data_IF_048774607798
#
_entry.id   IF_048774607798
#
_cell.length_a   1.000
_cell.length_b   1.000
_cell.length_c   1.000
_cell.angle_alpha   90.00
_cell.angle_beta   90.00
_cell.angle_gamma   90.00
#
_symmetry.space_group_name_H-M   'P 1'
#
loop_
_entity.id
_entity.type
_entity.pdbx_description
1 polymer ?
#
# COMPACT_ATOMS: atom_id res chain seq x y z
N UNK A 1 -1.46 -18.62 14.33
CA UNK A 1 -0.81 -18.12 14.71
C UNK A 1 -1.06 -16.87 14.42
N UNK A 2 -2.32 -16.03 15.01
CA UNK A 2 -2.63 -14.47 14.63
C UNK A 2 -1.37 -13.70 14.57
N UNK A 3 -0.96 -13.34 13.59
CA UNK A 3 0.12 -12.12 13.36
C UNK A 3 0.14 -11.04 14.22
N UNK A 4 0.47 -10.69 15.21
CA UNK A 4 0.34 -9.37 15.82
C UNK A 4 1.19 -8.15 15.90
N UNK A 5 0.56 -7.38 14.94
CA UNK A 5 1.77 -5.75 14.81
C UNK A 5 1.59 -5.05 15.98
N UNK A 6 3.12 -4.58 15.94
CA UNK A 6 3.12 -3.15 17.58
C UNK A 6 1.95 -2.38 17.07
N UNK A 7 1.47 -1.72 18.06
CA UNK A 7 0.43 -0.61 17.95
C UNK A 7 0.30 0.14 16.93
N UNK A 8 1.62 1.09 17.05
CA UNK A 8 2.59 2.14 16.69
C UNK A 8 3.26 2.08 15.58
N UNK A 9 3.25 0.80 14.89
CA UNK A 9 3.27 -0.02 13.46
C UNK A 9 2.98 0.90 12.84
N UNK A 10 3.98 1.51 11.88
CA UNK A 10 3.48 2.41 10.42
C UNK A 10 3.27 1.05 9.51
N UNK A 11 2.04 1.02 9.37
CA UNK A 11 1.93 -0.01 7.64
C UNK A 11 1.36 0.66 6.86
N UNK A 12 1.78 -0.06 5.45
CA UNK A 12 1.25 0.31 4.02
C UNK A 12 0.42 -0.16 3.59
N UNK A 13 -0.35 0.31 3.36
CA UNK A 13 -1.36 -0.64 2.67
C UNK A 13 -0.83 -0.99 1.19
N UNK A 14 -0.45 -1.79 0.74
CA UNK A 14 0.16 -1.59 -1.06
C UNK A 14 -0.56 -2.43 -2.08
N UNK A 15 -0.26 -1.96 -2.87
CA UNK A 15 -1.32 -3.21 -4.24
C UNK A 15 -0.44 -4.37 -4.97
N UNK A 16 -1.30 -5.35 -4.67
CA UNK A 16 -0.25 -6.37 -5.19
C UNK A 16 -0.87 -6.31 -6.66
N UNK A 17 -0.13 -6.28 -7.41
CA UNK A 17 -1.09 -5.80 -9.00
C UNK A 17 -0.98 -7.25 -9.60
N UNK A 18 -0.72 -8.28 -9.45
CA UNK A 18 -0.47 -9.85 -10.25
C UNK A 18 -0.39 -11.05 -9.31
N UNK A 19 -0.56 -12.29 -9.68
CA UNK A 19 0.05 -13.31 -9.51
C UNK A 19 1.94 -13.38 -9.34
N UNK A 20 2.17 -12.78 -10.37
CA UNK A 20 3.73 -12.56 -10.45
C UNK A 20 4.38 -12.25 -9.37
N UNK A 21 3.95 -11.36 -9.44
CA UNK A 21 4.46 -9.94 -8.38
C UNK A 21 3.75 -10.50 -6.65
N UNK A 22 3.04 -11.15 -5.99
CA UNK A 22 3.13 -12.24 -5.51
C UNK A 22 4.26 -13.52 -5.01
N UNK A 23 4.65 -14.16 -6.06
CA UNK A 23 5.53 -14.93 -6.73
C UNK A 23 7.07 -14.48 -5.81
N UNK A 24 6.89 -12.85 -6.92
CA UNK A 24 8.46 -12.36 -6.65
C UNK A 24 8.59 -12.07 -5.12
N UNK A 25 7.62 -12.09 -4.31
CA UNK A 25 7.95 -11.46 -3.23
C UNK A 25 7.66 -12.36 -2.26
N UNK A 26 6.99 -13.51 -2.46
CA UNK A 26 7.15 -14.52 -1.64
C UNK A 26 8.75 -15.10 -1.63
N UNK A 27 9.34 -15.34 -3.03
CA UNK A 27 10.34 -16.10 -3.85
C UNK A 27 11.61 -15.47 -3.00
N UNK A 28 11.58 -14.20 -4.11
CA UNK A 28 12.97 -13.48 -4.12
C UNK A 28 12.46 -12.63 -3.08
N UNK A 29 11.78 -11.81 -2.33
CA UNK A 29 11.63 -11.33 -0.36
C UNK A 29 11.99 -9.66 -0.72
N UNK A 30 11.34 -9.53 -1.95
CA UNK A 30 11.46 -8.00 -2.38
C UNK A 30 9.99 -7.21 -3.08
N UNK A 31 9.66 -6.55 -3.01
CA UNK A 31 8.46 -5.85 -3.22
C UNK A 31 8.81 -4.54 -3.88
N UNK A 32 7.99 -4.04 -5.51
CA UNK A 32 8.91 -2.63 -5.75
C UNK A 32 7.11 -1.64 -5.67
N UNK A 33 7.73 -0.22 -5.51
CA UNK A 33 6.65 0.76 -6.08
C UNK A 33 7.50 1.52 -7.59
N UNK A 34 6.34 1.93 -7.95
CA UNK A 34 6.85 2.88 -9.11
C UNK A 34 7.30 4.10 -8.43
N UNK A 35 8.35 4.92 -8.64
CA UNK A 35 8.43 6.09 -8.15
C UNK A 35 7.69 7.44 -8.19
N UNK A 36 6.92 7.30 -9.72
CA UNK A 36 6.07 8.39 -10.04
C UNK A 36 5.00 8.14 -9.12
N UNK A 37 4.48 6.90 -8.80
CA UNK A 37 3.54 6.87 -7.86
C UNK A 37 3.55 6.21 -6.16
N UNK A 38 4.73 6.65 -5.71
CA UNK A 38 5.11 5.91 -4.55
C UNK A 38 4.84 7.10 -3.70
N UNK A 39 4.35 6.65 -2.32
CA UNK A 39 3.69 7.42 -1.09
C UNK A 39 4.89 8.23 -0.62
N UNK A 40 4.47 9.57 0.23
CA UNK A 40 5.39 9.99 0.21
C UNK A 40 6.64 9.61 1.20
N UNK A 41 6.35 8.61 2.07
CA UNK A 41 7.02 7.81 2.60
C UNK A 41 6.61 6.09 2.46
N UNK A 42 7.99 5.30 1.79
CA UNK A 42 8.41 3.88 1.96
C UNK A 42 9.06 3.13 2.52
N UNK A 43 9.43 3.89 3.63
CA UNK A 43 10.55 3.55 4.84
C UNK A 43 9.01 3.06 5.86
N UNK A 44 8.52 2.47 6.07
CA UNK A 44 7.26 1.86 6.61
C UNK A 44 7.69 0.64 7.46
N UNK A 45 7.29 -0.24 8.57
CA UNK A 45 7.06 -1.27 9.42
C UNK A 45 6.49 -2.60 8.46
N UNK A 46 5.93 -2.34 8.04
CA UNK A 46 5.10 -3.34 7.20
C UNK A 46 4.23 -2.97 5.91
N UNK A 47 4.21 -4.27 5.42
CA UNK A 47 3.48 -4.15 4.21
C UNK A 47 2.51 -5.26 4.16
N UNK A 48 1.02 -4.36 4.15
CA UNK A 48 -0.36 -5.23 3.93
C UNK A 48 -0.73 -5.05 2.18
N UNK A 49 -0.66 -6.43 1.98
CA UNK A 49 -1.01 -6.74 0.48
C UNK A 49 -2.33 -7.01 -0.03
N UNK A 50 -3.14 -5.57 -0.62
CA UNK A 50 -4.13 -5.90 -1.61
C UNK A 50 -4.15 -6.42 -2.82
N UNK A 51 -4.90 -7.29 -2.72
CA UNK A 51 -4.87 -8.08 -3.92
C UNK A 51 -6.06 -7.54 -4.94
N UNK A 52 -5.64 -7.40 -5.92
CA UNK A 52 -7.01 -6.90 -6.43
C UNK A 52 -8.01 -7.86 -7.47
N UNK A 53 -8.36 -7.05 -8.72
CA UNK A 53 -9.29 -8.62 -9.69
C UNK A 53 -8.48 -9.09 -10.26
N UNK A 54 -7.23 -8.96 -10.81
CA UNK A 54 -5.99 -9.86 -11.39
C UNK A 54 -6.11 -11.65 -10.44
N UNK A 55 -6.79 -11.63 -8.81
CA UNK A 55 -6.17 -12.83 -8.64
C UNK A 55 -7.29 -13.46 -8.80
N UNK A 56 -7.51 -14.72 -8.39
CA UNK A 56 -8.91 -15.45 -8.30
C UNK A 56 -10.05 -14.92 -7.96
N UNK A 57 -11.31 -15.72 -7.68
CA UNK A 57 -12.26 -15.21 -7.00
C UNK A 57 -12.33 -15.27 -5.43
N UNK A 58 -11.05 -16.73 -5.55
CA UNK A 58 -11.20 -16.70 -3.63
C UNK A 58 -10.09 -16.19 -3.14
N UNK A 59 -9.12 -15.05 -4.17
CA UNK A 59 -8.43 -14.24 -3.54
C UNK A 59 -8.28 -12.84 -3.89
N UNK A 60 -9.39 -12.38 -4.66
CA UNK A 60 -9.06 -11.22 -4.88
C UNK A 60 -10.26 -10.12 -4.05
N UNK A 61 -9.89 -8.88 -4.10
CA UNK A 61 -10.45 -7.85 -3.38
C UNK A 61 -10.54 -8.12 -2.00
N UNK A 62 -9.40 -8.28 -1.23
CA UNK A 62 -8.60 -8.47 0.03
C UNK A 62 -7.50 -8.50 0.67
N UNK A 63 -6.92 -8.72 1.13
CA UNK A 63 -6.01 -8.37 2.17
C UNK A 63 -5.50 -9.53 3.05
N UNK A 64 -4.45 -10.79 2.20
CA UNK A 64 -4.19 -12.15 3.00
C UNK A 64 -3.05 -12.04 3.11
N UNK A 65 -1.85 -10.93 3.09
CA UNK A 65 -0.52 -11.22 2.78
C UNK A 65 -0.07 -10.25 3.83
N UNK A 66 0.98 -9.87 4.70
CA UNK A 66 1.63 -9.06 5.09
C UNK A 66 3.18 -9.43 5.66
N UNK A 67 4.16 -8.19 5.46
CA UNK A 67 5.04 -8.79 5.11
C UNK A 67 6.40 -6.90 6.25
N UNK A 68 6.88 -8.07 7.00
CA UNK A 68 7.95 -6.66 7.71
C UNK A 68 8.47 -5.96 6.43
N UNK A 69 9.04 -4.74 6.35
CA UNK A 69 10.07 -4.55 5.89
C UNK A 69 11.13 -4.93 6.07
N UNK A 70 12.27 -4.77 5.32
CA UNK A 70 14.00 -4.95 6.07
C UNK A 70 14.70 -3.80 5.54
N UNK A 71 14.15 -3.31 4.22
CA UNK A 71 15.17 -2.14 3.60
C UNK A 71 14.57 -1.36 2.50
N UNK A 72 14.90 -0.60 2.23
CA UNK A 72 14.12 0.36 0.79
C UNK A 72 15.79 0.90 0.43
N UNK A 73 15.78 0.28 -1.06
CA UNK A 73 16.19 1.23 -2.17
C UNK A 73 16.24 1.42 -3.31
N UNK A 74 16.38 2.35 -3.82
CA UNK A 74 16.22 3.55 -5.44
C UNK A 74 16.75 2.33 -6.53
N UNK A 75 15.75 2.10 -7.47
CA UNK A 75 16.66 1.01 -8.70
C UNK A 75 15.46 1.36 -9.99
N UNK A 76 16.16 0.64 -10.83
CA UNK A 76 15.18 0.47 -12.53
C UNK A 76 14.79 -0.21 -12.85
N UNK A 77 13.76 -0.41 -13.47
CA UNK A 77 12.99 -1.52 -13.87
C UNK A 77 14.10 -2.71 -14.51
N UNK A 78 15.23 -1.83 -15.17
CA UNK A 78 15.97 -2.85 -15.95
C UNK A 78 16.55 -3.70 -14.61
N UNK A 79 17.09 -3.07 -14.12
CA UNK A 79 17.75 -3.75 -12.42
C UNK A 79 16.75 -4.70 -11.93
N UNK A 80 16.06 -4.56 -11.48
CA UNK A 80 14.66 -5.39 -10.81
C UNK A 80 14.16 -6.51 -11.67
N UNK A 81 14.13 -6.48 -12.89
CA UNK A 81 13.61 -7.43 -13.65
C UNK A 81 14.70 -7.89 -14.88
N UNK A 82 15.76 -8.47 -14.61
CA UNK A 82 16.65 -8.85 -15.79
C UNK A 82 16.21 -9.24 -16.86
N UNK A 83 15.16 -9.66 -17.15
CA UNK A 83 14.40 -10.29 -18.26
C UNK A 83 13.54 -9.19 -19.34
N UNK A 84 13.59 -8.14 -18.69
CA UNK A 84 12.94 -6.68 -19.34
C UNK A 84 14.22 -5.35 -19.33
N UNK A 85 15.59 -5.85 -19.84
CA UNK A 85 16.46 -4.76 -19.60
C UNK A 85 15.85 -3.96 -21.22
N UNK A 86 15.16 -4.42 -22.32
CA UNK A 86 15.11 -3.66 -23.58
C UNK A 86 13.66 -3.65 -23.31
N UNK A 87 12.60 -3.13 -22.24
CA UNK A 87 11.29 -2.79 -22.20
C UNK A 87 11.54 -1.26 -22.14
N UNK A 88 10.26 -0.64 -23.56
CA UNK A 88 10.80 0.77 -23.54
C UNK A 88 10.43 1.74 -21.96
N UNK A 89 10.17 1.04 -21.15
CA UNK A 89 10.14 1.40 -19.34
C UNK A 89 11.04 0.86 -18.87
N UNK A 90 12.72 0.33 -18.95
CA UNK A 90 13.53 -0.20 -18.51
C UNK A 90 14.19 0.92 -17.65
N UNK A 91 14.40 1.82 -17.88
CA UNK A 91 15.09 3.29 -17.20
C UNK A 91 14.04 3.84 -16.10
N UNK A 92 12.63 3.22 -16.11
CA UNK A 92 11.98 3.87 -15.04
C UNK A 92 12.36 3.83 -13.74
N UNK A 93 12.34 4.39 -12.92
CA UNK A 93 12.90 4.56 -11.53
C UNK A 93 11.54 4.07 -10.73
N UNK A 94 12.07 2.70 -8.95
CA UNK A 94 11.38 2.00 -8.77
C UNK A 94 12.04 2.04 -7.15
N UNK A 95 11.05 2.34 -5.90
CA UNK A 95 11.71 1.57 -4.77
C UNK A 95 11.52 -0.08 -4.86
N UNK A 96 12.60 0.01 -4.68
CA UNK A 96 12.57 -1.89 -3.73
C UNK A 96 12.86 -1.72 -2.57
N UNK A 97 11.68 -2.68 -2.25
CA UNK A 97 11.41 -2.63 -0.70
C UNK A 97 11.73 -4.60 -0.35
N UNK A 98 12.87 -4.68 0.13
CA UNK A 98 13.61 -5.74 1.14
C UNK A 98 12.40 -6.05 1.31
N UNK A 99 11.88 -7.18 2.03
CA UNK A 99 10.89 -7.45 2.92
C UNK A 99 11.40 -9.11 3.58
N UNK A 100 10.93 -9.31 4.88
CA UNK A 100 10.68 -10.63 5.28
C UNK A 100 9.50 -11.16 4.59
N UNK A 101 9.51 -13.13 5.54
CA UNK A 101 8.43 -13.83 4.83
C UNK A 101 7.01 -13.00 4.60
N UNK A 102 6.68 -13.84 4.01
CA UNK A 102 5.21 -13.62 3.22
C UNK A 102 4.32 -14.13 5.09
N UNK A 103 3.80 -13.68 5.68
CA UNK A 103 2.79 -14.08 6.59
C UNK A 103 1.27 -13.96 6.13
N UNK A 104 0.94 -15.27 5.88
CA UNK A 104 -0.43 -15.12 6.07
C UNK A 104 -1.31 -15.00 7.09
N UNK A 105 -2.36 -14.11 7.14
CA UNK A 105 -3.43 -13.61 8.06
C UNK A 105 -4.24 -15.09 8.41
N UNK A 106 -4.54 -15.21 9.08
CA UNK A 106 -5.44 -16.09 10.15
C UNK A 106 -7.38 -15.46 9.51
N UNK A 107 -7.65 -14.98 9.65
CA UNK A 107 -9.16 -14.63 8.61
C UNK A 107 -8.57 -13.23 7.39
N UNK A 108 -8.27 -13.59 6.10
CA UNK A 108 -8.07 -12.18 5.18
C UNK A 108 -8.68 -11.00 5.47
N UNK A 109 -8.29 -9.72 5.59
CA UNK A 109 -9.48 -8.38 5.66
C UNK A 109 -10.33 -8.38 4.03
N UNK A 110 -11.47 -8.65 4.14
CA UNK A 110 -12.28 -8.42 2.82
C UNK A 110 -12.12 -6.61 2.29
N UNK A 111 -12.08 -6.26 0.95
CA UNK A 111 -12.32 -4.90 0.30
C UNK A 111 -14.19 -4.47 0.03
N UNK A 112 -14.79 -5.59 0.37
CA UNK A 112 -16.79 -5.73 0.17
C UNK A 112 -16.67 -4.78 -0.91
N UNK A 113 -17.04 -3.76 -1.14
CA UNK A 113 -17.48 -2.86 -2.07
C UNK A 113 -16.60 -2.01 -2.96
N UNK A 114 -15.31 -2.27 -2.21
CA UNK A 114 -14.03 -1.52 -2.66
C UNK A 114 -13.16 -2.17 -3.97
N UNK A 115 -13.19 -2.53 -5.08
CA UNK A 115 -12.70 -2.74 -6.09
C UNK A 115 -11.48 -2.05 -5.95
N UNK A 116 -10.80 -1.22 -6.24
CA UNK A 116 -10.18 0.07 -6.35
C UNK A 116 -9.53 0.25 -5.16
N UNK A 117 -8.27 0.50 -4.99
CA UNK A 117 -7.46 0.65 -3.64
C UNK A 117 -6.54 1.19 -4.14
N UNK A 118 -6.01 2.69 -3.65
CA UNK A 118 -4.99 2.94 -3.79
C UNK A 118 -3.64 2.56 -2.42
N UNK A 119 -2.70 3.35 -2.84
CA UNK A 119 -1.42 2.94 -1.65
C UNK A 119 -1.85 4.07 -0.16
N UNK A 120 -2.31 3.80 1.34
CA UNK A 120 -2.54 4.59 2.13
C UNK A 120 -1.80 4.00 3.52
N UNK A 121 -1.67 4.69 4.53
CA UNK A 121 -1.04 4.23 5.72
C UNK A 121 -2.59 3.86 6.61
N UNK A 122 -2.05 3.09 7.47
CA UNK A 122 -2.46 2.95 8.26
C UNK A 122 -1.42 2.25 9.61
N UNK A 123 -2.55 2.14 11.17
CA UNK A 123 -1.41 2.02 11.91
C UNK A 123 -1.61 0.50 12.58
N UNK A 124 -0.72 -0.32 13.33
CA UNK A 124 -0.82 -1.72 13.75
C UNK A 124 -2.36 -1.88 14.87
N UNK A 125 -2.09 -0.61 15.84
CA UNK A 125 -3.53 -0.77 16.65
C UNK A 125 -4.85 -0.95 15.41
N UNK A 126 -4.90 -0.11 14.48
CA UNK A 126 -6.07 -0.26 13.39
C UNK A 126 -6.31 -1.49 12.61
N UNK A 127 -4.90 -1.97 12.53
CA UNK A 127 -4.62 -3.33 11.78
C UNK A 127 -5.00 -4.67 12.58
N UNK A 128 -4.64 -4.57 13.88
CA UNK A 128 -4.53 -5.92 14.68
C UNK A 128 -6.04 -6.22 14.68
N UNK A 129 -7.36 -4.91 14.93
CA UNK A 129 -8.66 -4.86 15.17
C UNK A 129 -9.88 -5.08 13.81
N UNK A 130 -8.97 -4.55 13.27
CA UNK A 130 -10.12 -4.66 11.45
C UNK A 130 -10.34 -6.14 11.42
N UNK A 131 -11.60 -6.18 10.93
CA UNK A 131 -12.30 -7.14 10.01
C UNK A 131 -12.73 -7.16 8.64
N UNK A 132 -12.08 -5.98 8.04
CA UNK A 132 -12.02 -5.87 6.48
C UNK A 132 -11.56 -4.47 6.36
N UNK A 133 -11.12 -3.92 5.19
CA UNK A 133 -10.21 -2.93 4.34
C UNK A 133 -10.69 -1.50 5.01
N UNK A 134 -11.68 -1.33 5.13
CA UNK A 134 -11.95 0.14 5.67
C UNK A 134 -12.18 0.33 7.06
N UNK A 135 -12.01 -0.86 7.85
CA UNK A 135 -11.49 -0.48 9.63
C UNK A 135 -10.01 -0.18 9.21
N UNK A 136 -8.81 -0.43 8.00
CA UNK A 136 -7.88 0.15 8.11
C UNK A 136 -7.71 1.68 8.07
N UNK A 137 -8.56 2.33 7.70
CA UNK A 137 -9.04 3.60 7.39
C UNK A 137 -8.61 4.87 8.61
N UNK A 138 -7.76 5.64 8.73
CA UNK A 138 -7.31 6.28 9.98
C UNK A 138 -8.19 7.73 9.62
N UNK A 139 -9.41 7.52 10.92
CA UNK A 139 -10.48 8.26 11.77
C UNK A 139 -9.93 9.95 11.88
N UNK A 140 -10.47 10.71 12.10
CA UNK A 140 -9.91 12.12 12.91
C UNK A 140 -9.70 11.75 14.24
N UNK A 141 -9.52 11.37 14.75
CA UNK A 141 -9.08 11.05 16.41
C UNK A 141 -7.52 10.13 16.04
N UNK A 142 -7.43 9.11 15.32
CA UNK A 142 -6.36 8.68 15.22
C UNK A 142 -5.64 9.64 14.64
N UNK A 143 -5.33 10.41 13.83
CA UNK A 143 -4.79 11.41 12.55
C UNK A 143 -3.82 11.92 13.31
N UNK A 144 -3.14 12.52 14.94
CA UNK A 144 -2.44 12.86 15.56
C UNK A 144 -1.63 11.94 15.38
N UNK A 145 -1.82 10.80 15.97
CA UNK A 145 -0.89 9.68 16.01
C UNK A 145 -0.24 8.96 14.96
N UNK A 146 -0.95 8.84 13.46
CA UNK A 146 -0.22 8.90 12.42
C UNK A 146 0.34 9.89 12.06
N UNK A 147 0.59 10.73 12.30
CA UNK A 147 0.97 12.43 11.49
C UNK A 147 2.73 12.56 12.86
N UNK A 148 2.36 12.52 14.38
CA UNK A 148 3.43 12.38 14.93
C UNK A 148 4.38 11.09 14.46
N UNK A 149 3.58 9.61 14.28
CA UNK A 149 4.74 8.51 13.63
C UNK A 149 5.87 8.67 12.17
N UNK A 150 4.52 8.84 11.20
CA UNK A 150 5.17 9.98 9.86
C UNK A 150 5.96 11.25 9.86
N UNK A 151 6.27 11.83 11.01
CA UNK A 151 7.23 12.81 11.24
C UNK A 151 8.48 11.82 11.74
N UNK A 152 8.04 11.75 12.70
CA UNK A 152 9.54 10.81 13.62
C UNK A 152 10.03 10.21 12.42
N UNK A 153 9.02 9.21 11.55
CA UNK A 153 10.37 8.59 10.22
C UNK A 153 11.04 9.43 9.41
N UNK A 154 10.06 10.57 8.96
CA UNK A 154 10.77 11.66 8.06
C UNK A 154 12.11 12.13 8.62
N UNK A 155 12.01 12.45 10.27
CA UNK A 155 12.98 12.84 10.54
C UNK A 155 14.12 11.65 11.18
N UNK A 156 13.88 10.83 11.00
CA UNK A 156 14.90 9.33 11.68
C UNK A 156 16.00 9.25 10.01
N UNK A 157 17.25 9.95 10.28
CA UNK A 157 17.79 8.68 9.23
C UNK A 157 17.86 7.19 8.60
N UNK A 158 16.45 7.24 8.50
CA UNK A 158 16.56 5.57 7.80
C UNK A 158 17.22 5.21 6.98
N UNK A 159 18.09 4.00 7.35
CA UNK A 159 18.89 2.85 6.13
C UNK A 159 19.42 3.42 5.46
N UNK A 160 20.12 3.86 4.68
CA UNK A 160 20.87 3.86 3.68
C UNK A 160 20.51 4.36 2.65
N UNK A 161 20.78 6.24 2.86
CA UNK A 161 21.79 6.87 1.32
C UNK A 161 20.19 7.26 0.52
N UNK A 162 19.53 8.17 1.17
CA UNK A 162 19.12 9.44 0.17
C UNK A 162 18.14 10.31 1.19
N UNK A 163 19.30 11.34 1.38
CA UNK A 163 18.72 12.67 1.79
C UNK A 163 17.49 13.52 1.20
N UNK A 164 16.19 13.21 1.07
CA UNK A 164 15.28 13.93 0.99
C UNK A 164 14.46 14.56 1.49
N UNK A 165 14.87 15.92 1.97
CA UNK A 165 14.61 16.59 2.73
C UNK A 165 13.38 17.32 1.55
N UNK A 166 12.27 17.02 1.61
CA UNK A 166 11.03 17.42 0.94
C UNK A 166 10.28 18.03 1.56
N UNK A 167 10.19 20.12 1.65
CA UNK A 167 9.63 20.45 2.14
C UNK A 167 8.28 20.38 2.24
N UNK A 168 7.09 20.79 3.45
CA UNK A 168 5.90 20.44 4.07
C UNK A 168 5.33 21.98 3.72
N UNK A 169 4.13 21.96 2.59
CA UNK A 169 3.18 22.23 2.79
C UNK A 169 1.95 21.96 2.34
N UNK A 170 1.18 20.64 2.42
CA UNK A 170 0.15 20.24 2.22
C UNK A 170 -1.12 20.55 3.07
N UNK A 171 -2.29 21.26 2.73
CA UNK A 171 -3.56 21.12 3.38
C UNK A 171 -3.91 19.69 3.56
N UNK A 172 -4.74 19.01 5.12
CA UNK A 172 -5.16 17.77 4.80
C UNK A 172 -6.44 16.94 4.05
N UNK A 173 -7.05 18.65 3.65
CA UNK A 173 -8.36 18.14 2.47
C UNK A 173 -7.67 17.51 1.16
N UNK A 174 -6.13 17.70 0.70
CA UNK A 174 -5.53 16.88 -0.39
C UNK A 174 -5.40 15.62 -0.34
N UNK A 175 -5.64 14.92 0.74
CA UNK A 175 -5.16 13.51 1.18
C UNK A 175 -6.08 13.08 0.85
N UNK A 176 -7.27 13.61 0.94
CA UNK A 176 -8.93 12.79 0.10
C UNK A 176 -8.99 12.84 -0.79
N UNK A 177 -8.06 13.76 -1.93
CA UNK A 177 -8.64 14.09 -3.00
C UNK A 177 -7.37 13.71 -4.33
N UNK A 178 -6.76 12.87 -4.26
CA UNK A 178 -6.04 11.83 -5.36
C UNK A 178 -7.08 11.28 -6.03
N UNK A 179 -6.83 11.61 -7.35
CA UNK A 179 -7.83 10.98 -8.24
C UNK A 179 -8.41 9.37 -8.04
N UNK A 180 -9.28 9.25 -8.03
CA UNK A 180 -10.26 8.21 -8.93
C UNK A 180 -11.95 8.94 -8.60
N UNK A 181 -11.97 10.07 -9.20
CA UNK A 181 -13.34 10.77 -9.85
C UNK A 181 -13.31 9.95 -10.98
N UNK A 182 -14.56 8.76 -11.14
CA UNK A 182 -15.26 8.72 -12.27
C UNK A 182 -16.64 8.31 -11.58
N UNK A 183 -17.62 8.69 -11.94
CA UNK A 183 -18.84 8.47 -11.97
C UNK A 183 -19.68 7.42 -10.57
N UNK A 184 -20.17 8.88 -9.70
CA UNK A 184 -21.40 8.61 -9.09
C UNK A 184 -22.59 8.53 -10.69
N UNK A 185 -22.74 7.55 -11.33
CA UNK A 185 -24.25 7.25 -12.37
C UNK A 185 -25.14 7.36 -11.46
N UNK A 186 -25.86 8.12 -11.53
CA UNK A 186 -27.42 8.66 -10.73
C UNK A 186 -27.96 7.48 -11.86
N UNK A 187 -28.89 7.05 -10.57
CA UNK A 187 -29.90 6.61 -11.73
C UNK A 187 -30.88 7.38 -11.92
N UNK A 188 -31.15 7.85 -13.21
CA UNK A 188 -32.39 8.28 -13.04
C UNK A 188 -34.05 7.54 -12.79
N UNK A 189 -34.58 7.68 -11.97
CA UNK A 189 -35.64 7.73 -12.28
C UNK A 189 -36.56 8.28 -13.05
N UNK A 190 -37.27 7.60 -13.34
CA UNK A 190 -38.64 7.47 -14.21
C UNK A 190 -39.36 7.06 -14.02
N UNK A 191 -41.04 7.48 -13.26
CA UNK A 191 -41.91 7.25 -13.20
C UNK A 191 -42.81 7.86 -14.41
N UNK A 192 -43.24 6.11 -14.52
CA UNK A 192 -45.11 5.91 -15.32
C UNK A 192 -45.40 6.51 -16.89
N UNK A 193 -45.96 5.40 -17.41
CA UNK A 193 -47.30 5.54 -18.02
C UNK A 193 -47.28 6.36 -19.24
N UNK A 194 -47.63 5.69 -20.80
CA UNK A 194 -48.53 5.80 -21.35
C UNK A 194 -48.23 4.29 -22.00
#
# INVERSE_FOLDING_TARGET
MAYQVKDNALILVAVLPSVRDYEIARLLGWYRIPLRMAPKIVAVDMLAFYQPGSFGIEHRWQIEHVAEVKGVELTTRAELLREERDHPRAKEEYYRLSIGPLQKLATPLPAEKWKRITFFYTLGDLFNRAREIKDLVVRNEDRSVLWNTLRERQNQPSFGGAQTSLPLDIDISLLSLLPGGAGMDEEPGMLEEI
#
